data_IF_094060395980
#
_entry.id   IF_094060395980
#
_cell.length_a   1.000
_cell.length_b   1.000
_cell.length_c   1.000
_cell.angle_alpha   90.00
_cell.angle_beta   90.00
_cell.angle_gamma   90.00
#
_symmetry.space_group_name_H-M   'P 1'
#
loop_
_entity.id
_entity.type
_entity.pdbx_description
1 polymer ?
#
# COMPACT_ATOMS: atom_id res chain seq x y z
N UNK A 1 -11.81 -32.85 1.16
CA UNK A 1 -10.18 -33.03 0.96
C UNK A 1 -10.36 -32.10 -0.28
N UNK A 2 -11.66 -31.69 -1.31
CA UNK A 2 -11.58 -30.44 -2.31
C UNK A 2 -11.19 -28.85 -1.94
N UNK A 3 -11.63 -29.00 -0.40
CA UNK A 3 -11.38 -27.39 0.52
C UNK A 3 -9.48 -27.11 0.21
N UNK A 4 -8.88 -27.99 0.08
CA UNK A 4 -7.53 -27.60 -0.12
C UNK A 4 -6.90 -28.11 -1.19
N UNK A 5 -7.81 -27.96 -2.88
CA UNK A 5 -7.29 -28.04 -3.66
C UNK A 5 -6.86 -26.81 -4.36
N UNK A 6 -6.06 -26.45 -5.86
CA UNK A 6 -5.73 -25.20 -6.31
C UNK A 6 -5.10 -24.34 -5.14
N UNK A 7 -5.15 -22.81 -5.93
CA UNK A 7 -5.22 -22.16 -5.22
C UNK A 7 -5.24 -21.83 -3.64
N UNK A 8 -6.79 -22.24 -3.21
CA UNK A 8 -6.94 -21.86 -2.18
C UNK A 8 -5.99 -23.30 -1.02
N UNK A 9 -5.85 -24.18 -1.35
CA UNK A 9 -4.80 -25.17 -0.99
C UNK A 9 -3.14 -24.69 -0.67
N UNK A 10 -2.85 -24.03 -1.58
CA UNK A 10 -1.53 -23.17 -1.35
C UNK A 10 -1.40 -21.89 0.08
N UNK A 11 -2.54 -21.52 -0.45
CA UNK A 11 -3.08 -19.96 0.64
C UNK A 11 -3.11 -20.90 2.18
N UNK A 12 -3.72 -21.72 2.48
CA UNK A 12 -4.06 -22.60 3.48
C UNK A 12 -3.01 -22.94 4.20
N UNK A 13 -2.03 -23.69 3.02
CA UNK A 13 -0.97 -23.96 3.85
C UNK A 13 0.18 -23.30 4.04
N UNK A 14 0.13 -21.75 3.41
CA UNK A 14 0.72 -20.74 3.85
C UNK A 14 0.82 -20.26 4.99
N UNK A 15 -0.47 -20.04 5.16
CA UNK A 15 -1.06 -19.62 6.47
C UNK A 15 -0.68 -19.99 7.79
N UNK A 16 -0.54 -21.83 7.57
CA UNK A 16 -0.62 -22.69 8.21
C UNK A 16 1.14 -22.55 8.31
N UNK A 17 1.97 -22.57 7.59
CA UNK A 17 3.73 -22.39 7.56
C UNK A 17 3.71 -20.85 8.63
N UNK A 18 3.04 -19.74 7.95
CA UNK A 18 2.87 -18.64 8.94
C UNK A 18 2.74 -18.52 10.46
N UNK A 19 1.77 -18.99 10.31
CA UNK A 19 1.41 -19.51 12.22
C UNK A 19 2.46 -20.06 12.66
N UNK A 20 3.19 -21.03 12.13
CA UNK A 20 3.84 -21.74 12.86
C UNK A 20 5.40 -20.87 13.21
N UNK A 21 5.88 -20.27 11.84
CA UNK A 21 7.10 -19.70 11.52
C UNK A 21 7.34 -18.34 11.92
N UNK A 22 6.31 -17.61 11.74
CA UNK A 22 5.74 -15.99 12.72
C UNK A 22 5.56 -16.02 13.77
N UNK A 23 6.47 -16.21 14.64
CA UNK A 23 6.05 -15.91 16.44
C UNK A 23 7.05 -14.63 16.91
N UNK A 24 6.58 -14.07 17.70
CA UNK A 24 6.65 -12.52 18.31
C UNK A 24 8.08 -12.32 18.05
N UNK A 25 9.40 -12.71 17.48
CA UNK A 25 9.94 -11.65 17.20
C UNK A 25 11.02 -12.40 15.21
N UNK A 26 10.02 -12.61 14.98
CA UNK A 26 9.85 -13.15 13.45
C UNK A 26 11.29 -12.10 12.37
N UNK A 27 12.37 -13.55 12.40
CA UNK A 27 13.74 -13.50 11.70
C UNK A 27 12.90 -13.07 10.65
N UNK A 28 13.35 -11.88 9.86
CA UNK A 28 12.60 -11.43 8.67
C UNK A 28 13.21 -12.54 7.40
N UNK A 29 13.84 -13.12 7.06
CA UNK A 29 15.03 -14.22 6.62
C UNK A 29 13.82 -14.97 6.58
N UNK A 30 13.00 -15.47 7.37
CA UNK A 30 12.30 -16.52 7.02
C UNK A 30 10.77 -16.54 6.23
N UNK A 31 10.28 -14.83 6.67
CA UNK A 31 9.12 -14.64 6.03
C UNK A 31 9.69 -14.59 4.55
N UNK A 32 10.66 -13.41 3.96
CA UNK A 32 11.35 -13.73 2.88
C UNK A 32 11.36 -14.90 2.18
N UNK A 33 12.15 -15.91 3.14
CA UNK A 33 12.53 -17.30 2.62
C UNK A 33 10.62 -18.34 2.01
N UNK A 34 9.95 -17.76 3.12
CA UNK A 34 8.37 -18.34 2.57
C UNK A 34 7.89 -17.18 1.40
N UNK A 35 8.31 -16.31 1.37
CA UNK A 35 7.80 -15.84 0.15
C UNK A 35 8.45 -16.03 -0.83
N UNK A 36 9.75 -16.68 -1.05
CA UNK A 36 10.42 -16.70 -2.18
C UNK A 36 10.08 -17.98 -2.83
N UNK A 37 9.66 -19.11 -1.69
CA UNK A 37 9.18 -20.18 -2.09
C UNK A 37 8.09 -20.16 -2.94
N UNK A 38 7.28 -19.73 -2.23
CA UNK A 38 5.37 -19.45 -2.96
C UNK A 38 6.11 -18.82 -4.63
N UNK A 39 6.84 -17.72 -4.49
CA UNK A 39 6.69 -16.84 -5.49
C UNK A 39 7.29 -17.78 -6.68
N UNK A 40 7.95 -19.17 -6.66
CA UNK A 40 7.84 -20.03 -7.70
C UNK A 40 6.77 -20.94 -8.48
N UNK A 41 6.24 -21.11 -7.15
CA UNK A 41 4.86 -21.53 -7.97
C UNK A 41 4.66 -21.31 -8.84
N UNK A 42 3.62 -22.23 -9.75
CA UNK A 42 2.94 -21.56 -11.07
C UNK A 42 2.11 -20.54 -11.18
N UNK A 43 1.79 -19.83 -12.24
CA UNK A 43 0.81 -18.61 -11.81
C UNK A 43 -0.59 -18.99 -11.26
N UNK A 44 -1.03 -19.45 -12.08
CA UNK A 44 -2.61 -20.03 -11.64
C UNK A 44 -2.56 -20.31 -9.84
N UNK A 45 -1.32 -20.90 -9.02
CA UNK A 45 -1.34 -21.38 -7.83
C UNK A 45 -0.79 -20.54 -6.73
N UNK A 46 0.02 -19.41 -7.41
CA UNK A 46 0.68 -18.42 -6.31
C UNK A 46 0.23 -17.49 -5.99
N UNK A 47 0.05 -17.41 -4.41
CA UNK A 47 -0.82 -16.53 -3.57
C UNK A 47 0.00 -15.59 -3.55
N UNK A 48 -0.43 -14.34 -4.73
CA UNK A 48 0.57 -13.14 -4.94
C UNK A 48 0.14 -12.48 -3.81
N UNK A 49 -0.84 -12.39 -3.07
CA UNK A 49 -1.68 -11.51 -1.71
C UNK A 49 -0.92 -11.54 -0.86
N UNK A 50 -0.79 -13.21 -0.68
CA UNK A 50 0.07 -13.51 0.64
C UNK A 50 0.94 -13.33 0.36
N UNK A 51 1.76 -13.63 -0.65
CA UNK A 51 3.06 -13.50 -0.48
C UNK A 51 4.02 -12.18 -0.42
N UNK A 52 2.92 -11.02 -0.78
CA UNK A 52 2.75 -9.35 -0.82
C UNK A 52 2.99 -9.53 0.79
N UNK A 53 1.77 -10.31 1.48
CA UNK A 53 1.95 -9.64 2.89
C UNK A 53 2.87 -9.68 3.82
N UNK A 54 3.71 -10.97 3.36
CA UNK A 54 5.13 -12.39 3.92
C UNK A 54 6.05 -10.88 3.42
N UNK A 55 6.19 -10.31 2.31
CA UNK A 55 7.29 -9.52 1.86
C UNK A 55 7.30 -7.97 2.92
N UNK A 56 6.02 -7.42 2.84
CA UNK A 56 5.16 -6.49 3.58
C UNK A 56 5.82 -6.87 5.63
N UNK A 57 5.51 -7.23 5.64
CA UNK A 57 6.01 -7.75 7.27
C UNK A 57 7.42 -7.69 6.97
N UNK A 58 8.00 -8.76 6.33
CA UNK A 58 9.77 -9.12 6.49
C UNK A 58 10.29 -7.44 6.33
N UNK A 59 9.90 -6.62 5.18
CA UNK A 59 11.04 -5.45 4.70
C UNK A 59 10.08 -4.04 5.96
N UNK A 60 9.21 -4.60 6.42
CA UNK A 60 8.19 -3.19 7.56
C UNK A 60 8.21 -2.11 6.81
N UNK A 61 8.34 -2.16 5.68
CA UNK A 61 8.10 -0.75 4.60
C UNK A 61 7.26 0.39 5.46
N UNK A 62 7.83 1.70 5.08
CA UNK A 62 7.05 2.77 5.59
C UNK A 62 6.92 3.32 4.00
N UNK A 63 5.91 4.11 4.16
CA UNK A 63 5.55 5.90 3.13
C UNK A 63 6.94 6.77 3.90
N UNK A 64 8.08 7.17 3.35
CA UNK A 64 8.81 8.21 3.41
C UNK A 64 8.46 8.93 3.28
N UNK A 65 7.42 9.90 2.05
CA UNK A 65 7.32 11.11 1.65
C UNK A 65 6.10 10.91 0.30
N UNK A 66 5.37 11.66 0.02
CA UNK A 66 4.70 11.81 -1.46
C UNK A 66 5.10 12.90 -1.87
N UNK A 67 5.07 12.67 -3.46
CA UNK A 67 5.38 13.52 -4.38
C UNK A 67 4.72 13.80 -5.17
N UNK A 68 3.64 14.59 -5.48
CA UNK A 68 2.52 15.03 -6.22
C UNK A 68 3.10 15.47 -7.71
N UNK A 69 2.34 15.24 -8.97
CA UNK A 69 2.66 15.89 -10.30
C UNK A 69 2.15 17.57 -9.91
N UNK A 70 2.83 18.56 -10.39
CA UNK A 70 2.91 20.08 -10.09
C UNK A 70 1.36 20.24 -9.95
N UNK A 71 0.33 20.19 -10.23
CA UNK A 71 -0.72 20.79 -10.27
C UNK A 71 -1.99 20.22 -10.31
N UNK A 72 -2.96 20.09 -9.10
CA UNK A 72 -4.22 19.59 -9.09
C UNK A 72 -5.03 21.19 -8.63
N UNK A 73 -6.27 21.08 -9.85
CA UNK A 73 -6.67 22.31 -9.20
C UNK A 73 -8.37 22.17 -8.94
N UNK A 74 -8.74 22.97 -8.45
CA UNK A 74 -10.40 22.76 -7.86
C UNK A 74 -10.79 22.08 -5.93
N UNK A 75 -9.25 22.15 -5.63
CA UNK A 75 -9.66 20.88 -4.48
C UNK A 75 -10.36 21.71 -3.06
N UNK A 76 -10.40 23.10 -3.33
CA UNK A 76 -11.46 24.08 -2.32
C UNK A 76 -10.07 24.41 -1.51
N UNK A 77 -10.14 25.30 -0.40
CA UNK A 77 -9.14 26.20 0.62
C UNK A 77 -8.86 25.17 1.86
N UNK A 78 -9.60 24.26 2.15
CA UNK A 78 -9.76 23.06 3.56
C UNK A 78 -8.59 22.24 3.38
N UNK A 79 -7.91 21.93 4.15
CA UNK A 79 -7.12 20.62 4.55
C UNK A 79 -7.77 19.63 4.16
N UNK A 80 -7.10 19.01 3.49
CA UNK A 80 -8.09 17.45 2.92
C UNK A 80 -6.87 16.58 3.66
N UNK A 81 -7.95 15.51 3.90
CA UNK A 81 -7.57 14.53 4.41
C UNK A 81 -6.98 13.19 2.87
N UNK A 82 -6.01 12.44 3.49
CA UNK A 82 -5.57 11.87 1.99
C UNK A 82 -5.91 10.55 2.83
N UNK A 83 -6.63 9.92 1.86
CA UNK A 83 -6.87 7.87 2.89
C UNK A 83 -6.30 7.33 1.97
N UNK A 84 -4.60 6.94 2.73
CA UNK A 84 -3.89 5.92 2.23
C UNK A 84 -4.19 4.34 2.21
N UNK A 85 -4.36 3.59 1.08
CA UNK A 85 -4.37 2.50 1.12
C UNK A 85 -3.76 1.67 2.23
N UNK A 86 -4.53 0.07 3.20
CA UNK A 86 -3.37 -0.53 4.14
C UNK A 86 -2.44 -1.66 3.02
N UNK A 87 -1.81 -1.46 4.17
CA UNK A 87 -0.59 -2.37 3.31
C UNK A 87 -0.94 -3.87 3.51
N UNK A 88 0.10 -4.40 2.79
CA UNK A 88 -0.81 -5.95 2.24
C UNK A 88 -0.80 -6.54 3.80
N UNK A 89 0.79 -6.30 4.61
CA UNK A 89 0.96 -6.83 5.75
C UNK A 89 -0.26 -6.96 6.55
N UNK A 90 -0.65 -8.04 7.45
CA UNK A 90 -2.06 -8.12 7.95
C UNK A 90 -1.32 -7.33 9.44
N UNK A 91 -0.28 -7.13 9.80
CA UNK A 91 0.32 -6.71 11.14
C UNK A 91 0.44 -5.20 10.55
N UNK A 92 0.40 -4.43 9.11
CA UNK A 92 0.59 -3.50 9.11
C UNK A 92 -0.18 -2.33 9.38
N UNK A 93 0.34 -1.40 9.43
CA UNK A 93 -0.45 0.30 9.66
C UNK A 93 -0.52 1.31 8.75
N UNK A 94 -1.67 1.79 8.24
CA UNK A 94 -1.50 2.39 7.42
C UNK A 94 -0.98 3.78 7.30
N UNK A 95 -0.26 3.77 6.49
CA UNK A 95 0.63 5.92 6.36
C UNK A 95 -0.56 6.53 6.38
N UNK A 96 -0.96 7.71 6.56
CA UNK A 96 -1.24 8.93 6.89
C UNK A 96 -0.87 10.39 6.27
N UNK A 97 -1.14 10.82 5.72
CA UNK A 97 -1.13 12.39 5.27
C UNK A 97 -2.17 13.09 4.94
N UNK A 98 -1.96 14.35 4.27
CA UNK A 98 -2.60 16.09 4.47
C UNK A 98 -2.42 16.06 3.89
N UNK A 99 -2.93 17.05 2.65
CA UNK A 99 -3.25 17.94 2.00
C UNK A 99 -2.88 19.36 2.01
N UNK A 100 -1.56 20.28 1.41
CA UNK A 100 -2.17 21.43 1.70
C UNK A 100 -2.44 22.10 0.82
N UNK A 101 -3.58 23.02 0.84
CA UNK A 101 -3.88 23.69 -0.36
C UNK A 101 -4.34 25.22 -0.52
N UNK A 102 -3.31 26.35 -0.84
CA UNK A 102 -3.59 27.32 -1.49
C UNK A 102 -4.87 27.94 -1.25
N UNK A 103 -4.67 29.02 -0.43
CA UNK A 103 -6.22 29.82 -0.46
C UNK A 103 -7.04 29.79 -2.02
N UNK A 104 -6.54 29.96 -3.00
CA UNK A 104 -7.07 29.97 -4.19
C UNK A 104 -7.72 28.71 -4.28
N UNK A 105 -7.83 27.43 -3.39
CA UNK A 105 -8.23 26.09 -4.26
C UNK A 105 -7.40 25.22 -4.74
N UNK A 106 -6.13 26.20 -4.78
CA UNK A 106 -5.19 25.35 -6.49
C UNK A 106 -4.31 24.58 -5.06
N UNK A 107 -4.12 23.14 -5.25
CA UNK A 107 -3.07 22.36 -4.46
C UNK A 107 -1.54 22.88 -4.40
N UNK A 108 -0.63 22.63 -3.00
CA UNK A 108 0.70 23.17 -3.13
C UNK A 108 1.29 21.94 -2.92
N UNK A 109 0.98 20.95 -1.69
CA UNK A 109 1.73 20.02 -1.52
C UNK A 109 1.63 19.21 -0.49
N UNK A 110 1.92 18.22 -0.69
CA UNK A 110 1.13 16.78 0.79
C UNK A 110 2.44 16.39 1.44
N UNK A 111 1.66 16.54 2.69
CA UNK A 111 2.39 16.88 3.97
C UNK A 111 2.07 15.13 4.30
N UNK A 112 3.30 14.32 4.71
CA UNK A 112 3.12 12.96 5.51
C UNK A 112 3.18 13.43 6.84
N UNK A 113 1.92 12.71 7.31
CA UNK A 113 1.53 12.79 8.96
C UNK A 113 2.21 11.33 9.38
N UNK A 114 2.01 10.29 9.08
CA UNK A 114 2.75 8.96 9.57
C UNK A 114 2.67 8.27 8.46
N UNK A 115 4.23 7.61 8.36
CA UNK A 115 4.74 6.50 7.05
C UNK A 115 4.09 5.75 6.95
N UNK A 116 3.27 5.13 8.14
CA UNK A 116 2.86 3.38 8.38
C UNK A 116 3.98 2.63 8.50
N UNK A 117 3.67 1.59 8.04
CA UNK A 117 4.38 0.23 8.41
C UNK A 117 3.68 -0.47 7.59
N UNK A 118 4.82 -1.66 7.17
CA UNK A 118 4.49 -2.88 5.95
C UNK A 118 4.25 -2.89 4.83
N UNK A 119 4.21 -2.08 4.40
CA UNK A 119 4.64 -1.81 2.99
C UNK A 119 5.37 -2.84 2.04
N UNK A 120 5.45 -3.03 0.90
CA UNK A 120 6.33 -4.00 -0.16
C UNK A 120 6.77 -2.70 -1.17
N UNK A 121 7.70 -3.24 -1.48
CA UNK A 121 8.75 -2.22 -2.44
C UNK A 121 7.97 -3.02 -3.77
N UNK A 122 7.41 -2.04 -4.53
CA UNK A 122 6.58 -1.65 -6.04
C UNK A 122 5.23 -1.67 -5.80
N UNK A 123 4.87 -1.62 -3.99
CA UNK A 123 3.44 -1.05 -4.16
C UNK A 123 2.92 0.06 -4.68
N UNK A 124 1.45 0.08 -5.72
CA UNK A 124 0.86 1.07 -5.86
C UNK A 124 -0.27 1.45 -5.04
N UNK A 125 0.47 2.33 -3.77
CA UNK A 125 -0.41 2.80 -2.82
C UNK A 125 -1.79 3.71 -3.71
N UNK A 126 -3.31 3.36 -3.36
CA UNK A 126 -4.46 4.35 -3.73
C UNK A 126 -4.30 5.41 -2.92
N UNK A 127 -4.32 7.03 -2.91
CA UNK A 127 -4.71 7.90 -2.38
C UNK A 127 -6.30 8.19 -2.86
N UNK A 128 -7.02 7.78 -1.61
CA UNK A 128 -8.68 8.64 -1.90
C UNK A 128 -8.26 9.78 -1.45
N UNK A 129 -8.86 10.87 -1.93
CA UNK A 129 -9.35 12.27 -2.05
C UNK A 129 -10.92 12.61 -2.19
N UNK A 130 -11.40 13.38 -1.27
CA UNK A 130 -12.47 13.91 -1.01
C UNK A 130 -13.02 14.78 -2.18
N UNK A 131 -14.25 14.18 -2.62
CA UNK A 131 -14.73 15.21 -3.65
C UNK A 131 -14.97 16.58 -3.18
N UNK A 132 -14.25 17.15 -4.57
CA UNK A 132 -14.00 18.58 -5.12
C UNK A 132 -15.00 19.61 -5.02
N UNK A 133 -15.40 20.87 -3.10
CA UNK A 133 -16.52 21.62 -2.97
C UNK A 133 -17.74 21.97 -3.77
N UNK A 134 -16.97 21.94 -5.33
CA UNK A 134 -17.97 22.23 -6.10
C UNK A 134 -18.66 20.94 -7.07
N UNK A 135 -18.81 20.25 -6.71
CA UNK A 135 -19.05 18.72 -7.26
C UNK A 135 -18.30 18.63 -8.48
N UNK A 136 -18.06 17.10 -8.33
CA UNK A 136 -16.96 16.25 -8.90
C UNK A 136 -16.72 14.91 -9.38
N UNK A 137 -15.97 14.49 -9.31
CA UNK A 137 -15.28 13.09 -8.97
C UNK A 137 -13.91 13.24 -8.24
N UNK A 138 -13.54 12.73 -7.09
CA UNK A 138 -12.57 12.74 -6.35
C UNK A 138 -11.67 12.20 -7.14
N UNK A 139 -10.39 13.27 -7.39
CA UNK A 139 -9.00 12.70 -7.88
C UNK A 139 -8.50 11.50 -7.57
N UNK A 140 -8.26 10.75 -8.60
CA UNK A 140 -7.72 8.69 -8.54
C UNK A 140 -5.77 9.44 -8.52
N UNK A 141 -4.96 9.06 -7.27
CA UNK A 141 -3.72 9.45 -7.60
C UNK A 141 -3.61 8.14 -6.94
N UNK A 142 -2.23 7.44 -7.64
CA UNK A 142 -1.72 6.44 -7.02
C UNK A 142 -0.22 6.39 -6.99
N UNK A 143 0.05 5.54 -6.00
CA UNK A 143 1.57 6.28 -5.81
C UNK A 143 2.65 5.18 -5.20
N UNK A 144 3.85 5.03 -5.75
CA UNK A 144 4.41 3.61 -5.92
C UNK A 144 5.68 4.03 -5.06
N UNK A 145 5.84 2.61 -4.15
CA UNK A 145 6.59 2.79 -2.96
C UNK A 145 8.09 2.38 -3.11
N UNK A 146 9.35 1.97 -3.30
CA UNK A 146 10.33 1.70 -3.07
C UNK A 146 11.37 2.00 -1.97
N UNK A 147 12.52 1.07 -1.56
CA UNK A 147 12.94 1.19 -0.12
C UNK A 147 12.06 1.71 0.62
N UNK A 148 11.19 1.64 0.99
CA UNK A 148 10.32 2.43 2.09
C UNK A 148 9.95 4.03 1.71
N UNK A 149 10.07 4.34 0.64
CA UNK A 149 10.04 5.55 0.41
C UNK A 149 9.68 5.52 -1.16
N UNK A 150 8.62 6.87 -1.30
CA UNK A 150 7.49 6.81 -2.25
C UNK A 150 8.75 7.71 -3.44
N UNK A 151 8.77 7.02 -4.63
CA UNK A 151 9.08 7.37 -5.62
C UNK A 151 8.75 7.56 -6.94
N UNK A 152 7.35 7.66 -6.73
CA UNK A 152 6.46 7.73 -8.15
C UNK A 152 5.14 8.41 -7.70
N UNK A 153 4.38 9.26 -7.76
CA UNK A 153 3.03 9.52 -7.69
C UNK A 153 2.29 9.80 -9.49
N UNK A 154 1.65 9.07 -9.57
CA UNK A 154 0.96 9.37 -10.76
C UNK A 154 -0.75 9.95 -10.87
N UNK A 155 -1.25 11.06 -11.23
CA UNK A 155 -2.78 10.92 -10.91
C UNK A 155 -3.18 10.20 -12.66
N UNK A 156 -4.51 9.55 -11.98
CA UNK A 156 -5.32 8.54 -12.83
C UNK A 156 -5.79 9.31 -13.71
N UNK A 157 -6.84 10.16 -12.80
CA UNK A 157 -7.76 10.94 -13.16
C UNK A 157 -8.10 12.57 -12.45
N UNK A 158 -8.40 13.27 -13.10
CA UNK A 158 -8.81 14.75 -12.53
C UNK A 158 -9.94 14.88 -11.48
N UNK A 159 -10.66 14.63 -11.82
CA UNK A 159 -12.17 14.15 -11.28
C UNK A 159 -12.73 15.49 -12.08
#
# INVERSE_FOLDING_TARGET
LEQFQGQRGCEQLLARLRSRYASAQSQPERLRALAQLYSMLDGDLQPVDAISALLGEADNGRVAAINLPKEIDGLGSAPIAINIERPPSKNGRPAAARALVRPTGRWRSVRLIDGGAGYVDKEVVKLDMPAPPGGGEPPKIVARVRNGSLTELRLVSAG
#
